data_IF_901520969786
#
_entry.id   IF_901520969786
#
_cell.length_a   1.000
_cell.length_b   1.000
_cell.length_c   1.000
_cell.angle_alpha   90.00
_cell.angle_beta   90.00
_cell.angle_gamma   90.00
#
_symmetry.space_group_name_H-M   'P 1'
#
loop_
_entity.id
_entity.type
_entity.pdbx_description
1 polymer ?
#
# COMPACT_ATOMS: atom_id res chain seq x y z
N UNK A 1 -12.20 -43.44 54.82
CA UNK A 1 -11.73 -44.16 53.57
C UNK A 1 -12.19 -43.06 52.18
N UNK A 2 -11.15 -41.81 51.71
CA UNK A 2 -12.21 -40.85 50.57
C UNK A 2 -11.37 -41.29 49.27
N UNK A 3 -11.91 -41.77 48.60
CA UNK A 3 -11.19 -41.93 47.09
C UNK A 3 -11.91 -40.55 46.17
N UNK A 4 -10.79 -39.69 46.30
CA UNK A 4 -10.78 -38.43 45.41
C UNK A 4 -10.70 -38.57 43.56
N UNK A 5 -12.43 -38.44 43.26
CA UNK A 5 -12.60 -38.50 41.98
C UNK A 5 -11.34 -37.83 40.80
N UNK A 6 -10.89 -38.62 40.08
CA UNK A 6 -9.64 -38.13 39.37
C UNK A 6 -10.25 -37.89 38.02
N UNK A 7 -12.08 -37.41 37.84
CA UNK A 7 -12.59 -37.13 36.30
C UNK A 7 -12.54 -35.45 36.48
N UNK A 8 -12.00 -34.69 37.08
CA UNK A 8 -12.16 -33.63 37.07
C UNK A 8 -11.25 -32.82 36.24
N UNK A 9 -9.97 -33.40 36.55
CA UNK A 9 -8.23 -32.51 35.90
C UNK A 9 -8.42 -33.11 34.69
N UNK A 10 -8.88 -34.05 33.73
CA UNK A 10 -8.98 -33.57 32.30
C UNK A 10 -10.12 -33.09 31.51
N UNK A 11 -11.36 -32.75 32.10
CA UNK A 11 -12.01 -31.62 31.47
C UNK A 11 -11.37 -30.58 31.23
N UNK A 12 -10.89 -29.54 32.16
CA UNK A 12 -10.26 -28.23 32.28
C UNK A 12 -9.73 -28.56 31.18
N UNK A 13 -8.38 -29.31 31.13
CA UNK A 13 -7.09 -29.69 29.98
C UNK A 13 -7.86 -29.48 28.80
N UNK A 14 -8.77 -30.05 28.41
CA UNK A 14 -9.43 -30.15 27.14
C UNK A 14 -10.15 -29.01 26.33
N UNK A 15 -10.68 -28.36 27.58
CA UNK A 15 -11.15 -26.72 27.31
C UNK A 15 -10.27 -25.79 27.03
N UNK A 16 -9.34 -25.52 27.76
CA UNK A 16 -7.88 -24.79 27.36
C UNK A 16 -7.22 -25.41 25.85
N UNK A 17 -7.54 -26.60 25.29
CA UNK A 17 -7.03 -26.77 24.50
C UNK A 17 -7.74 -26.33 23.22
N UNK A 18 -8.92 -26.43 23.31
CA UNK A 18 -9.52 -26.07 22.43
C UNK A 18 -10.10 -24.57 22.41
N UNK A 19 -9.89 -23.44 23.47
CA UNK A 19 -9.99 -22.00 23.63
C UNK A 19 -8.92 -21.95 22.64
N UNK A 20 -7.24 -22.20 23.08
CA UNK A 20 -6.38 -21.96 21.90
C UNK A 20 -6.27 -22.35 20.75
N UNK A 21 -6.70 -23.26 20.15
CA UNK A 21 -7.19 -23.27 18.61
C UNK A 21 -8.33 -22.86 18.22
N UNK A 22 -9.02 -22.39 19.07
CA UNK A 22 -10.42 -21.58 18.82
C UNK A 22 -9.60 -20.01 18.28
N UNK A 23 -8.42 -19.66 19.10
CA UNK A 23 -7.88 -18.40 19.19
C UNK A 23 -6.85 -18.58 17.95
N UNK A 24 -5.81 -18.67 18.02
CA UNK A 24 -5.54 -19.72 16.59
C UNK A 24 -5.67 -19.45 15.04
N UNK A 25 -7.24 -19.74 15.11
CA UNK A 25 -8.01 -20.18 13.94
C UNK A 25 -8.61 -18.66 13.64
N UNK A 26 -9.05 -18.11 14.58
CA UNK A 26 -9.76 -16.94 14.21
C UNK A 26 -8.62 -15.78 14.17
N UNK A 27 -7.27 -16.27 14.27
CA UNK A 27 -5.82 -15.35 13.64
C UNK A 27 -5.45 -15.48 12.03
N UNK A 28 -5.82 -16.75 11.93
CA UNK A 28 -5.53 -17.03 10.69
C UNK A 28 -6.33 -16.58 9.43
N UNK A 29 -7.78 -15.95 9.59
CA UNK A 29 -8.64 -14.81 9.12
C UNK A 29 -7.96 -13.81 8.51
N UNK A 30 -7.33 -13.33 8.83
CA UNK A 30 -6.31 -11.94 8.28
C UNK A 30 -5.38 -11.96 7.08
N UNK A 31 -5.46 -13.51 6.29
CA UNK A 31 -3.85 -13.35 5.55
C UNK A 31 -4.58 -12.04 4.42
N UNK A 32 -3.52 -11.44 3.88
CA UNK A 32 -3.76 -10.37 3.11
C UNK A 32 -4.21 -11.14 1.89
N UNK A 33 -4.86 -11.03 1.35
CA UNK A 33 -5.45 -11.51 0.00
C UNK A 33 -4.68 -10.34 -1.09
N UNK A 34 -3.69 -10.98 -1.67
CA UNK A 34 -3.54 -10.17 -2.85
C UNK A 34 -4.36 -9.54 -3.68
N UNK A 35 -3.78 -8.43 -3.63
CA UNK A 35 -5.27 -6.85 -4.59
C UNK A 35 -5.20 -7.71 -5.77
N UNK A 36 -4.78 -8.39 -6.29
CA UNK A 36 -5.24 -8.94 -7.77
C UNK A 36 -6.31 -9.35 -7.83
N UNK A 37 -6.73 -10.19 -6.56
CA UNK A 37 -8.00 -10.89 -6.44
C UNK A 37 -9.49 -9.65 -5.74
N UNK A 38 -8.48 -8.63 -5.27
CA UNK A 38 -9.93 -7.72 -4.91
C UNK A 38 -10.35 -7.22 -5.99
N UNK A 39 -8.77 -6.65 -6.69
CA UNK A 39 -9.01 -5.74 -8.04
C UNK A 39 -10.15 -6.13 -9.34
N UNK A 40 -10.08 -7.91 -9.30
CA UNK A 40 -10.99 -8.54 -10.29
C UNK A 40 -12.56 -8.54 -9.66
N UNK A 41 -12.95 -8.16 -8.44
CA UNK A 41 -13.80 -8.04 -8.03
C UNK A 41 -15.01 -6.64 -8.05
N UNK A 42 -14.15 -5.97 -8.36
CA UNK A 42 -14.18 -4.81 -8.56
C UNK A 42 -14.72 -3.87 -10.10
N UNK A 43 -15.53 -3.42 -10.51
CA UNK A 43 -16.04 -3.26 -11.92
C UNK A 43 -15.93 -1.64 -12.22
N UNK A 44 -15.48 -1.41 -13.20
CA UNK A 44 -15.23 0.57 -13.37
C UNK A 44 -16.89 1.03 -14.05
N UNK A 45 -17.53 1.65 -13.31
CA UNK A 45 -19.28 2.43 -13.51
C UNK A 45 -19.81 1.38 -12.79
N UNK A 46 -19.74 0.59 -11.59
CA UNK A 46 -20.74 -0.74 -11.42
C UNK A 46 -20.29 -0.43 -10.34
N UNK A 47 -19.37 -1.13 -9.17
CA UNK A 47 -18.72 -1.13 -8.13
C UNK A 47 -19.17 0.39 -7.24
N UNK A 48 -19.61 -0.07 -6.30
CA UNK A 48 -19.64 1.84 -5.29
C UNK A 48 -18.55 2.04 -4.53
N UNK A 49 -19.09 3.21 -4.12
CA UNK A 49 -17.41 3.34 -2.78
C UNK A 49 -17.57 2.16 -1.72
N UNK A 50 -18.90 2.09 -1.25
CA UNK A 50 -18.73 0.90 -0.56
C UNK A 50 -17.95 -0.65 -0.75
N UNK A 51 -18.00 -0.92 -1.97
CA UNK A 51 -17.68 -2.16 -2.44
C UNK A 51 -15.89 -1.43 -2.16
N UNK A 52 -15.78 -0.45 -3.00
CA UNK A 52 -14.08 -0.32 -2.69
C UNK A 52 -13.84 -0.61 -1.69
N UNK A 53 -14.40 0.39 -0.07
CA UNK A 53 -14.18 0.07 0.95
C UNK A 53 -13.92 -1.37 1.63
N UNK A 54 -14.71 -2.15 1.33
CA UNK A 54 -15.16 -3.93 1.69
C UNK A 54 -13.81 -4.32 0.83
N UNK A 55 -13.53 -3.85 0.13
CA UNK A 55 -12.08 -4.52 -0.84
C UNK A 55 -10.68 -4.14 -0.54
N UNK A 56 -10.68 -2.59 0.23
CA UNK A 56 -9.66 -1.92 -0.42
C UNK A 56 -9.12 -1.49 1.37
N UNK A 57 -10.38 -1.65 1.81
CA UNK A 57 -10.70 -1.55 3.65
C UNK A 57 -10.34 0.46 3.24
N UNK A 58 -9.60 1.39 4.05
CA UNK A 58 -10.10 2.88 4.50
C UNK A 58 -9.02 3.44 3.66
N UNK A 59 -9.13 4.30 2.68
CA UNK A 59 -8.20 4.83 2.13
C UNK A 59 -7.22 5.44 2.80
N UNK A 60 -5.88 5.99 2.47
CA UNK A 60 -5.36 6.58 3.52
C UNK A 60 -5.06 8.15 3.70
N UNK A 61 -5.65 8.30 2.10
CA UNK A 61 -6.17 9.97 2.34
C UNK A 61 -6.92 9.73 1.37
N UNK A 62 -7.83 10.68 0.84
CA UNK A 62 -9.13 11.45 0.14
C UNK A 62 -8.52 12.63 -0.81
N UNK A 63 -8.27 12.80 -2.14
CA UNK A 63 -8.22 13.96 -2.80
C UNK A 63 -8.95 14.55 -3.57
N UNK A 64 -9.63 15.97 -3.94
CA UNK A 64 -10.71 16.17 -4.57
C UNK A 64 -10.18 16.24 -5.76
N UNK A 65 -10.92 15.42 -6.68
CA UNK A 65 -10.60 14.92 -8.36
C UNK A 65 -11.55 16.04 -9.24
N UNK A 66 -10.92 15.98 -10.70
CA UNK A 66 -12.25 16.84 -11.62
C UNK A 66 -13.75 16.67 -11.42
N UNK A 67 -14.16 17.68 -11.91
CA UNK A 67 -15.99 17.20 -11.46
C UNK A 67 -16.31 17.28 -10.36
N UNK A 68 -16.14 17.47 -9.13
CA UNK A 68 -16.86 16.48 -7.53
C UNK A 68 -16.58 15.15 -7.61
N UNK A 69 -15.33 14.88 -8.54
CA UNK A 69 -15.50 13.04 -7.62
C UNK A 69 -14.06 13.24 -6.77
N UNK A 70 -14.07 11.64 -6.03
CA UNK A 70 -13.13 11.84 -5.07
C UNK A 70 -11.98 11.04 -5.54
N UNK A 71 -10.85 11.40 -4.85
CA UNK A 71 -9.87 10.12 -5.08
C UNK A 71 -9.18 9.67 -4.27
N UNK A 72 -9.93 8.38 -3.71
CA UNK A 72 -9.26 7.44 -2.93
C UNK A 72 -7.54 6.99 -2.97
N UNK A 73 -6.83 7.24 -2.12
CA UNK A 73 -5.21 6.92 -2.16
C UNK A 73 -4.97 5.56 -1.31
N UNK A 74 -4.74 4.64 -1.42
CA UNK A 74 -4.34 2.93 -1.19
C UNK A 74 -2.97 2.89 -0.80
N UNK A 75 -2.10 2.82 -0.15
CA UNK A 75 -0.83 2.29 -0.29
C UNK A 75 -0.40 1.20 0.27
N UNK A 76 0.70 0.58 -0.38
CA UNK A 76 1.48 -0.44 0.13
C UNK A 76 2.95 -0.38 0.58
N UNK A 77 3.37 0.87 0.26
CA UNK A 77 4.64 0.97 1.14
C UNK A 77 4.23 0.84 2.20
N UNK A 78 5.74 0.70 2.81
CA UNK A 78 7.19 0.30 2.22
C UNK A 78 7.27 -1.15 2.17
N UNK A 79 6.48 -2.21 2.55
CA UNK A 79 6.65 -3.57 2.02
C UNK A 79 6.32 -3.80 0.71
N UNK A 80 5.02 -3.29 -0.37
CA UNK A 80 4.89 -3.48 -1.43
C UNK A 80 5.64 -2.59 -2.34
N UNK A 81 5.41 -3.24 -3.75
CA UNK A 81 5.36 -2.03 -5.04
C UNK A 81 4.55 -1.38 -5.77
N UNK A 82 3.39 -1.39 -5.34
CA UNK A 82 2.17 -0.83 -6.09
C UNK A 82 1.47 0.29 -4.94
N UNK A 83 0.99 1.19 -5.50
CA UNK A 83 -0.22 2.24 -4.76
C UNK A 83 -1.68 2.29 -5.96
N UNK A 84 -2.27 2.66 -5.51
CA UNK A 84 -3.28 2.53 -6.08
C UNK A 84 -4.44 4.14 -5.69
N UNK A 85 -4.96 4.43 -6.98
CA UNK A 85 -5.55 5.63 -6.68
C UNK A 85 -6.92 5.55 -7.57
N UNK A 86 -8.59 5.22 -6.45
CA UNK A 86 -9.19 4.75 -7.30
C UNK A 86 -10.32 6.05 -7.25
N UNK A 87 -10.77 6.42 -8.43
CA UNK A 87 -11.84 7.86 -8.71
C UNK A 87 -13.31 6.80 -8.31
N UNK A 88 -14.09 7.62 -7.10
CA UNK A 88 -14.97 7.45 -7.14
C UNK A 88 -16.20 9.20 -7.90
N UNK A 89 -16.85 8.79 -8.52
CA UNK A 89 -17.75 9.75 -9.13
C UNK A 89 -18.56 10.30 -7.94
N UNK A 90 -19.27 11.13 -8.96
CA UNK A 90 -20.45 12.00 -7.92
C UNK A 90 -21.87 11.31 -7.93
N UNK A 91 -21.87 10.30 -8.55
CA UNK A 91 -22.76 9.12 -8.18
C UNK A 91 -22.12 8.10 -7.27
N UNK A 92 -21.53 7.90 -6.74
CA UNK A 92 -21.04 6.86 -5.81
C UNK A 92 -20.42 6.14 -6.41
N UNK A 93 -20.59 5.90 -7.95
CA UNK A 93 -19.70 4.80 -8.79
C UNK A 93 -17.73 4.73 -8.12
N UNK A 94 -17.47 3.66 -8.35
CA UNK A 94 -15.86 3.91 -9.10
C UNK A 94 -16.09 3.73 -10.32
N UNK A 95 -15.10 4.93 -10.79
CA UNK A 95 -15.07 5.23 -12.46
C UNK A 95 -13.85 5.22 -12.71
N UNK A 96 -12.65 4.87 -11.92
CA UNK A 96 -11.44 4.34 -12.10
C UNK A 96 -10.69 4.01 -11.12
N UNK A 97 -10.06 2.52 -11.34
CA UNK A 97 -9.09 1.99 -10.50
C UNK A 97 -7.77 1.76 -10.90
N UNK A 98 -6.56 2.69 -10.83
CA UNK A 98 -5.44 2.72 -11.55
C UNK A 98 -3.90 2.46 -10.19
N UNK A 99 -3.21 1.29 -10.69
CA UNK A 99 -2.19 1.21 -10.33
C UNK A 99 -1.44 2.71 -10.44
N UNK A 100 -0.44 3.00 -9.95
CA UNK A 100 0.31 4.49 -10.39
C UNK A 100 1.65 4.06 -9.89
N UNK A 101 2.33 3.19 -9.98
CA UNK A 101 3.77 3.55 -10.07
C UNK A 101 4.20 2.66 -10.90
N UNK A 102 4.23 3.57 -12.31
CA UNK A 102 4.32 3.10 -13.45
C UNK A 102 5.32 3.88 -14.26
N UNK A 103 6.47 2.94 -14.87
CA UNK A 103 7.28 4.12 -15.71
C UNK A 103 6.61 5.41 -16.69
N UNK A 104 5.12 5.05 -17.26
CA UNK A 104 3.98 5.77 -18.06
C UNK A 104 3.98 6.93 -16.58
N UNK A 105 3.70 6.79 -15.36
CA UNK A 105 3.43 7.66 -14.72
C UNK A 105 4.73 8.73 -13.89
N UNK A 106 5.38 8.05 -14.26
CA UNK A 106 7.07 8.54 -13.55
C UNK A 106 7.46 9.43 -14.67
N UNK A 107 7.27 9.19 -16.30
CA UNK A 107 7.50 10.20 -17.39
C UNK A 107 6.46 11.63 -17.03
N UNK A 108 5.75 11.51 -16.56
CA UNK A 108 4.72 12.69 -16.38
C UNK A 108 5.22 13.61 -15.30
N UNK A 109 6.44 13.15 -14.63
CA UNK A 109 7.18 14.03 -13.03
C UNK A 109 8.10 15.03 -13.80
N UNK A 110 7.76 16.51 -13.81
CA UNK A 110 8.58 17.26 -14.81
C UNK A 110 9.07 18.48 -13.60
N UNK A 111 9.85 18.56 -13.67
CA UNK A 111 11.07 20.06 -13.00
C UNK A 111 9.85 21.68 -12.78
N UNK A 112 10.42 21.34 -11.63
CA UNK A 112 9.01 22.76 -11.34
C UNK A 112 7.52 21.94 -10.55
N UNK A 113 7.79 20.98 -10.92
CA UNK A 113 6.08 20.18 -9.69
C UNK A 113 6.11 20.36 -8.69
N UNK A 114 4.81 20.95 -7.85
CA UNK A 114 5.01 21.03 -6.74
C UNK A 114 4.36 19.40 -6.29
N UNK A 115 5.04 19.03 -5.10
CA UNK A 115 5.07 17.35 -4.00
C UNK A 115 3.65 16.63 -3.77
N UNK A 116 3.17 18.20 -3.78
CA UNK A 116 1.36 17.33 -3.36
C UNK A 116 0.84 17.01 -4.87
N UNK A 117 1.42 17.45 -6.23
CA UNK A 117 0.58 16.89 -7.24
C UNK A 117 1.34 15.81 -7.31
N UNK A 118 2.90 15.58 -7.04
CA UNK A 118 3.14 14.58 -7.44
C UNK A 118 2.66 13.32 -6.49
N UNK A 119 2.57 13.66 -5.31
CA UNK A 119 2.07 12.75 -4.26
C UNK A 119 0.61 12.43 -4.65
N UNK A 120 -0.50 13.21 -5.57
CA UNK A 120 -1.59 13.08 -6.30
C UNK A 120 -1.78 12.20 -7.38
N UNK A 121 -0.48 11.75 -7.76
CA UNK A 121 0.31 11.04 -8.87
C UNK A 121 0.48 9.67 -8.77
N UNK A 122 1.13 9.72 -7.61
CA UNK A 122 2.45 8.40 -7.21
C UNK A 122 1.55 7.63 -5.63
N UNK A 123 1.04 8.52 -5.05
CA UNK A 123 0.53 8.09 -3.22
C UNK A 123 1.82 8.67 -2.73
N UNK A 124 1.54 8.35 -1.22
CA UNK A 124 2.69 8.64 -0.19
C UNK A 124 3.85 7.33 -0.71
N UNK A 125 5.03 8.30 -0.80
CA UNK A 125 6.47 7.22 -0.74
C UNK A 125 6.97 6.54 0.64
N UNK A 126 7.53 5.14 0.18
CA UNK A 126 8.39 4.61 0.82
C UNK A 126 8.95 4.93 1.67
N UNK A 127 9.66 6.29 1.41
CA UNK A 127 10.89 6.81 2.18
C UNK A 127 10.94 8.25 1.76
N UNK A 128 11.29 9.33 2.64
CA UNK A 128 11.58 10.33 2.72
C UNK A 128 12.78 10.41 3.17
N UNK A 129 14.07 10.94 2.46
CA UNK A 129 15.19 11.63 3.44
C UNK A 129 15.61 12.93 3.13
N UNK A 130 15.91 14.21 3.78
CA UNK A 130 16.15 15.06 3.97
C UNK A 130 18.01 15.39 3.83
N UNK A 131 18.35 15.99 2.97
CA UNK A 131 19.79 15.61 2.45
C UNK A 131 20.11 17.47 2.87
N UNK A 132 20.37 17.68 4.02
CA UNK A 132 20.65 19.06 4.38
C UNK A 132 21.71 20.01 3.66
N UNK A 133 22.83 18.83 3.49
CA UNK A 133 23.80 20.04 3.03
C UNK A 133 24.19 20.26 1.76
N UNK A 134 22.95 20.11 0.91
CA UNK A 134 22.37 20.40 -0.69
C UNK A 134 20.78 20.71 -0.50
N UNK A 135 20.43 20.72 0.70
CA UNK A 135 19.18 21.47 0.85
C UNK A 135 18.06 20.77 -0.33
N UNK A 136 18.24 19.42 0.25
CA UNK A 136 17.04 18.27 -0.81
C UNK A 136 16.40 17.67 -0.35
N UNK A 137 14.96 17.22 -0.55
CA UNK A 137 15.12 16.17 -0.08
C UNK A 137 14.18 15.09 -1.23
N UNK A 138 14.56 13.90 -0.95
CA UNK A 138 14.53 12.34 -1.71
C UNK A 138 13.32 11.74 -1.34
N UNK A 139 12.63 12.00 -2.23
CA UNK A 139 11.09 11.09 -1.64
C UNK A 139 11.46 9.46 -2.67
N UNK A 140 10.94 8.65 -2.39
CA UNK A 140 11.43 6.97 -2.57
C UNK A 140 10.32 7.07 -3.22
N UNK A 141 10.03 5.56 -4.04
CA UNK A 141 9.21 4.99 -4.42
C UNK A 141 9.93 3.51 -4.80
N UNK A 142 8.89 1.98 -4.15
CA UNK A 142 9.66 1.23 -4.52
C UNK A 142 8.45 0.82 -5.94
N UNK A 143 9.10 0.22 -6.86
CA UNK A 143 7.77 -0.56 -8.02
C UNK A 143 8.81 -1.67 -8.72
N UNK A 144 8.17 -2.29 -9.08
CA UNK A 144 8.46 -3.24 -10.23
C UNK A 144 8.55 -3.01 -11.77
N UNK A 145 9.41 -3.17 -12.39
CA UNK A 145 9.76 -2.85 -13.43
C UNK A 145 9.99 -4.21 -14.23
N UNK A 146 9.52 -4.92 -13.60
CA UNK A 146 9.08 -6.40 -14.52
C UNK A 146 8.51 -7.22 -13.97
N UNK A 147 8.49 -8.54 -14.32
CA UNK A 147 7.90 -9.82 -13.54
C UNK A 147 8.69 -10.36 -12.43
N UNK A 148 9.93 -10.31 -12.28
CA UNK A 148 10.67 -10.99 -11.03
C UNK A 148 10.58 -10.31 -10.15
N UNK A 149 11.23 -10.84 -8.70
CA UNK A 149 11.94 -10.77 -7.79
C UNK A 149 12.59 -9.11 -8.13
N UNK A 150 13.78 -10.02 -8.83
CA UNK A 150 15.00 -8.99 -8.81
C UNK A 150 14.37 -7.84 -10.12
N UNK A 151 13.49 -7.67 -10.46
CA UNK A 151 13.36 -6.73 -11.34
C UNK A 151 12.82 -4.97 -10.13
N UNK A 152 12.18 -5.26 -8.89
CA UNK A 152 12.59 -4.32 -8.14
C UNK A 152 13.07 -3.09 -8.25
N UNK A 153 12.63 -1.66 -8.28
CA UNK A 153 13.12 -0.67 -8.18
C UNK A 153 12.72 0.42 -7.50
N UNK A 154 14.14 1.20 -7.25
CA UNK A 154 13.07 2.11 -6.66
C UNK A 154 13.56 3.93 -7.51
N UNK A 155 12.59 4.42 -7.55
CA UNK A 155 11.91 5.84 -8.35
C UNK A 155 12.28 6.86 -7.49
N UNK A 156 13.10 7.88 -7.32
CA UNK A 156 13.39 8.48 -6.96
C UNK A 156 12.67 10.29 -7.57
N UNK A 157 12.37 10.77 -6.22
CA UNK A 157 12.09 12.41 -6.77
C UNK A 157 12.74 13.52 -5.95
N UNK A 158 13.53 14.13 -6.28
CA UNK A 158 14.30 15.24 -6.13
C UNK A 158 13.83 17.11 -5.79
N UNK A 159 13.47 16.88 -4.46
CA UNK A 159 12.70 18.05 -4.29
C UNK A 159 13.68 19.28 -3.35
N UNK A 160 13.44 20.37 -3.86
CA UNK A 160 14.37 21.34 -3.16
C UNK A 160 13.29 21.97 -2.08
N UNK A 161 13.89 23.03 -1.31
CA UNK A 161 13.31 23.65 -0.01
C UNK A 161 11.98 24.10 -0.56
N UNK A 162 11.99 24.42 -1.32
CA UNK A 162 10.44 24.84 -2.13
C UNK A 162 9.02 23.80 -2.22
N UNK A 163 9.81 22.74 -1.97
CA UNK A 163 8.95 21.59 -2.41
C UNK A 163 8.89 20.93 -4.32
N UNK A 164 9.41 21.55 -4.61
CA UNK A 164 9.73 21.90 -5.78
C UNK A 164 10.37 20.76 -6.75
N UNK A 165 10.04 19.96 -7.81
CA UNK A 165 10.91 18.78 -8.20
C UNK A 165 12.11 19.59 -9.05
N UNK A 166 13.43 19.08 -8.47
CA UNK A 166 14.46 19.56 -9.52
C UNK A 166 14.71 18.39 -10.33
N UNK A 167 14.50 16.93 -10.15
CA UNK A 167 14.82 15.44 -10.63
C UNK A 167 14.51 14.44 -10.78
N UNK A 168 14.03 13.65 -10.97
CA UNK A 168 13.76 12.38 -10.96
C UNK A 168 14.74 11.18 -11.46
N UNK A 169 15.08 10.22 -10.53
CA UNK A 169 15.55 8.59 -11.61
C UNK A 169 14.76 7.31 -10.73
N UNK A 170 15.26 6.47 -11.90
CA UNK A 170 15.77 5.09 -11.32
C UNK A 170 16.85 4.49 -10.68
N UNK A 171 16.46 3.31 -9.96
CA UNK A 171 17.83 2.53 -9.77
C UNK A 171 17.23 1.17 -9.17
N UNK A 172 18.05 -0.13 -8.94
CA UNK A 172 17.94 -0.99 -8.43
C UNK A 172 17.38 -0.43 -7.08
N UNK A 173 16.55 -1.47 -6.25
CA UNK A 173 16.37 -1.57 -5.05
C UNK A 173 17.93 -2.32 -4.71
N UNK A 174 18.41 -1.51 -3.54
CA UNK A 174 19.26 -1.59 -2.94
C UNK A 174 19.48 -3.23 -1.64
N UNK A 175 18.23 -3.19 -1.21
CA UNK A 175 17.54 -4.52 -0.63
C UNK A 175 18.04 -5.40 -1.67
N UNK A 176 17.83 -5.91 -2.90
CA UNK A 176 18.17 -6.93 -3.39
C UNK A 176 19.69 -7.31 -3.84
N UNK A 177 20.68 -6.09 -3.04
CA UNK A 177 22.17 -6.45 -3.38
C UNK A 177 22.80 -7.07 -2.79
N UNK A 178 23.99 -8.13 -3.28
CA UNK A 178 24.16 -9.11 -2.06
C UNK A 178 25.10 -8.33 -0.98
N UNK A 179 25.24 -7.06 -1.10
CA UNK A 179 25.98 -5.98 -0.06
C UNK A 179 25.14 -5.12 0.32
N UNK A 180 23.56 -5.01 0.56
CA UNK A 180 22.71 -4.56 0.87
C UNK A 180 22.29 -4.51 2.31
N UNK A 181 22.37 -3.50 3.16
CA UNK A 181 22.05 -3.13 4.60
C UNK A 181 21.41 -3.98 4.99
N UNK A 182 21.68 -5.14 6.01
CA UNK A 182 21.08 -6.01 6.87
C UNK A 182 20.13 -4.93 7.65
#
# INVERSE_FOLDING_TARGET
>A
MFTFNQYSVSFFTNIRKLTFLALLASFAAFLPGCDNQRIAQLEEGVSTEGDVRIKFGEPEKIWDGANGAKIFEYNRQPAGTQNYMITIGTDGKMSALRQVLTPQNFAKIAPGMMMEDVRKMLGKPMKITPYELVNEYHYQWRFMDGANESDKKIFTVVFNTDLKVKSTGSAMDPALSPNGPN
#
